data_IF_991956641463
#
_entry.id   IF_991956641463
#
_cell.length_a   1.000
_cell.length_b   1.000
_cell.length_c   1.000
_cell.angle_alpha   90.00
_cell.angle_beta   90.00
_cell.angle_gamma   90.00
#
_symmetry.space_group_name_H-M   'P 1'
#
loop_
_entity.id
_entity.type
_entity.pdbx_description
1 polymer ?
#
# COMPACT_ATOMS: atom_id res chain seq x y z
N UNK A 1 -0.01 -11.53 -8.31
CA UNK A 1 0.85 -10.77 -8.31
C UNK A 1 1.35 -10.34 -6.37
N UNK A 2 2.32 -10.63 -5.78
CA UNK A 2 2.55 -10.12 -4.89
C UNK A 2 3.32 -8.86 -4.45
N UNK A 3 3.18 -8.06 -3.72
CA UNK A 3 3.91 -6.87 -3.36
C UNK A 3 4.15 -6.47 -2.22
N UNK A 4 5.16 -5.65 -1.83
CA UNK A 4 5.74 -5.56 -0.52
C UNK A 4 5.87 -4.03 -0.87
N UNK A 5 5.66 -2.98 -0.10
CA UNK A 5 6.08 -1.40 0.14
C UNK A 5 6.43 -0.85 1.15
N UNK A 6 6.32 0.18 1.09
CA UNK A 6 6.57 1.24 2.35
C UNK A 6 5.50 2.13 2.00
N UNK A 7 4.94 2.59 3.35
CA UNK A 7 3.64 3.23 3.25
C UNK A 7 3.55 4.07 4.59
N UNK A 8 3.41 5.18 4.80
CA UNK A 8 3.24 6.48 5.68
C UNK A 8 1.91 6.33 6.39
N UNK A 9 2.08 5.72 7.54
CA UNK A 9 0.58 5.95 8.27
C UNK A 9 1.15 6.99 9.56
N UNK A 10 -0.02 7.78 9.32
CA UNK A 10 -0.14 8.47 9.93
C UNK A 10 -0.81 7.95 11.65
N UNK A 11 -0.36 8.67 12.80
CA UNK A 11 -0.60 7.91 13.78
C UNK A 11 -0.66 9.40 14.74
N UNK A 12 -1.78 9.39 15.74
CA UNK A 12 -2.57 10.53 16.51
C UNK A 12 -3.60 9.46 16.90
N UNK A 13 -4.21 10.44 18.19
CA UNK A 13 -4.78 9.93 19.59
C UNK A 13 -5.83 9.33 19.12
N UNK A 14 -6.69 9.50 18.18
CA UNK A 14 -7.94 8.63 17.48
C UNK A 14 -7.36 7.54 17.11
N UNK A 15 -6.64 7.25 16.54
CA UNK A 15 -5.79 5.94 15.73
C UNK A 15 -4.81 5.23 16.60
N UNK A 16 -4.56 5.70 17.97
CA UNK A 16 -3.88 4.69 18.65
C UNK A 16 -4.45 4.61 19.89
N UNK A 17 -5.85 5.15 20.14
CA UNK A 17 -6.47 4.96 21.79
C UNK A 17 -5.80 5.63 22.42
N UNK A 18 -5.64 6.85 22.62
CA UNK A 18 -4.79 7.97 23.25
C UNK A 18 -3.17 7.69 23.59
N UNK A 19 -2.61 6.40 23.16
CA UNK A 19 -1.03 6.63 23.12
C UNK A 19 -0.07 7.37 22.50
N UNK A 20 -0.39 7.79 21.20
CA UNK A 20 -0.34 9.03 20.54
C UNK A 20 -0.56 10.15 20.74
N UNK A 21 -0.03 10.98 21.72
CA UNK A 21 -0.77 12.52 21.82
C UNK A 21 -0.36 13.56 20.99
N UNK A 22 0.28 13.50 19.95
CA UNK A 22 0.56 14.37 18.37
C UNK A 22 0.25 13.87 17.52
N UNK A 23 -0.24 13.88 16.26
CA UNK A 23 0.11 13.29 15.34
C UNK A 23 1.15 13.55 14.73
N UNK A 24 1.96 12.31 14.21
CA UNK A 24 2.99 11.84 13.46
C UNK A 24 3.29 10.93 12.78
N UNK A 25 3.90 10.94 11.54
CA UNK A 25 3.99 10.14 10.79
C UNK A 25 5.43 9.16 10.83
N UNK A 26 4.72 7.95 10.54
CA UNK A 26 5.38 6.70 10.83
C UNK A 26 5.31 5.56 9.58
N UNK A 27 6.41 5.05 9.59
CA UNK A 27 6.68 4.09 8.20
C UNK A 27 6.05 2.72 8.66
N UNK A 28 5.62 2.42 7.61
CA UNK A 28 4.64 0.99 7.62
C UNK A 28 5.04 0.03 6.68
N UNK A 29 5.25 -1.15 6.89
CA UNK A 29 5.46 -2.01 5.48
C UNK A 29 4.29 -2.57 5.37
N UNK A 30 3.77 -2.52 3.90
CA UNK A 30 3.35 -3.35 3.30
C UNK A 30 3.06 -4.27 2.72
N UNK A 31 2.55 -5.45 3.04
CA UNK A 31 2.15 -6.84 2.06
C UNK A 31 0.94 -6.66 1.45
N UNK A 32 0.88 -7.24 0.21
CA UNK A 32 -0.67 -7.10 -0.96
C UNK A 32 -0.41 -8.23 -1.91
N UNK A 33 -1.48 -8.35 -2.49
CA UNK A 33 -1.29 -9.46 -3.10
C UNK A 33 -2.76 -8.98 -4.16
N UNK A 34 -2.25 -9.13 -5.41
CA UNK A 34 -3.39 -8.67 -6.33
C UNK A 34 -3.38 -8.73 -7.79
N UNK A 35 -4.29 -8.45 -8.51
CA UNK A 35 -4.49 -8.60 -10.09
C UNK A 35 -4.00 -7.94 -10.80
N UNK A 36 -3.36 -7.73 -11.85
CA UNK A 36 -3.67 -6.72 -12.74
C UNK A 36 -3.65 -7.10 -14.18
N UNK A 37 -4.43 -6.76 -15.06
CA UNK A 37 -5.29 -6.54 -16.01
C UNK A 37 -4.66 -5.92 -17.29
N UNK A 38 -3.85 -6.02 -18.26
CA UNK A 38 -3.31 -5.09 -19.16
C UNK A 38 -3.88 -5.69 -20.24
N UNK A 39 -4.54 -4.06 -21.47
CA UNK A 39 -5.29 -4.68 -22.70
C UNK A 39 -4.40 -3.05 -22.98
N UNK A 40 -3.42 -3.84 -24.16
CA UNK A 40 -2.39 -2.66 -25.48
C UNK A 40 -1.49 -1.92 -24.54
N UNK A 41 -2.02 -0.66 -23.64
CA UNK A 41 -1.02 0.41 -22.80
C UNK A 41 -1.91 0.48 -21.50
N UNK A 42 -3.17 0.32 -21.53
CA UNK A 42 -3.97 0.31 -20.43
C UNK A 42 -3.78 -0.87 -19.13
N UNK A 43 -3.87 -0.43 -18.39
CA UNK A 43 -3.94 -1.70 -17.30
C UNK A 43 -4.82 -0.95 -16.31
N UNK A 44 -5.46 -2.23 -15.34
CA UNK A 44 -6.53 -2.10 -14.37
C UNK A 44 -5.80 -3.17 -13.38
N UNK A 45 -5.62 -3.07 -11.99
CA UNK A 45 -5.19 -3.52 -10.95
C UNK A 45 -6.36 -3.70 -9.66
N UNK A 46 -5.95 -4.71 -9.15
CA UNK A 46 -7.33 -4.91 -7.99
C UNK A 46 -6.10 -5.00 -7.01
N UNK A 47 -6.04 -4.94 -5.66
CA UNK A 47 -5.12 -5.67 -4.66
C UNK A 47 -5.66 -5.75 -3.52
N UNK A 48 -5.65 -6.39 -2.09
CA UNK A 48 -6.15 -6.60 -1.45
C UNK A 48 -4.40 -6.60 -0.28
N UNK A 49 -4.36 -5.57 0.25
CA UNK A 49 -3.12 -5.90 1.64
C UNK A 49 -3.53 -5.71 2.99
N UNK A 50 -2.80 -5.67 3.82
CA UNK A 50 -2.27 -4.92 5.00
C UNK A 50 -0.60 -3.95 5.05
N UNK A 51 -0.99 -3.25 6.26
CA UNK A 51 -0.22 -2.73 6.34
C UNK A 51 0.90 -2.52 7.80
N UNK A 52 1.79 -3.02 8.30
CA UNK A 52 2.15 -3.06 9.85
C UNK A 52 2.96 -1.36 9.86
N UNK A 53 2.68 -1.33 11.23
CA UNK A 53 3.49 -0.41 12.13
C UNK A 53 4.16 -1.18 13.03
N UNK A 54 5.48 -0.85 13.35
CA UNK A 54 6.28 -1.79 14.62
C UNK A 54 6.26 -0.76 15.72
N UNK A 55 6.45 -1.73 16.65
CA UNK A 55 6.29 -1.12 18.38
C UNK A 55 5.03 -1.22 18.62
N UNK A 56 5.10 -0.09 20.11
CA UNK A 56 4.15 -0.28 20.96
C UNK A 56 2.79 0.78 20.49
N UNK A 57 3.06 1.74 19.22
CA UNK A 57 2.66 2.46 18.79
C UNK A 57 1.53 1.47 17.62
N UNK A 58 2.36 1.13 17.11
CA UNK A 58 1.59 -0.08 15.72
C UNK A 58 0.59 -0.96 16.60
N UNK A 59 1.06 -1.57 18.07
CA UNK A 59 0.13 -2.38 18.48
C UNK A 59 -0.89 -1.61 18.98
N UNK A 60 -1.39 -0.67 19.06
CA UNK A 60 -1.94 0.32 19.41
C UNK A 60 -2.99 0.82 18.11
N UNK A 61 -2.09 0.70 16.92
CA UNK A 61 -2.83 1.79 15.68
C UNK A 61 -3.93 0.64 15.34
N UNK A 62 -5.05 1.61 15.46
CA UNK A 62 -6.11 0.79 15.02
C UNK A 62 -6.36 -0.08 13.18
N UNK A 63 -5.65 0.30 12.90
CA UNK A 63 -5.40 -0.13 11.36
C UNK A 63 -4.47 -0.86 11.40
N UNK A 64 -3.49 -1.57 12.15
CA UNK A 64 -2.15 -2.13 11.92
C UNK A 64 -2.93 -3.32 11.87
N UNK A 65 -2.01 -4.35 10.67
CA UNK A 65 -2.47 -5.47 10.08
C UNK A 65 -3.83 -5.94 9.81
N UNK A 66 -4.43 -5.04 9.47
CA UNK A 66 -6.18 -4.56 8.89
C UNK A 66 -6.02 -4.53 7.67
N UNK A 67 -6.89 -5.43 6.95
CA UNK A 67 -6.64 -5.83 5.66
C UNK A 67 -7.78 -4.77 5.18
N UNK A 68 -7.18 -4.03 3.63
CA UNK A 68 -7.60 -3.09 2.68
C UNK A 68 -7.67 -3.44 1.61
N UNK A 69 -8.28 -3.14 0.72
CA UNK A 69 -8.69 -3.27 -0.86
C UNK A 69 -8.44 -1.83 -1.53
N UNK A 70 -7.56 -2.00 -2.57
CA UNK A 70 -6.95 -0.90 -3.41
C UNK A 70 -7.53 -1.26 -5.00
N UNK A 71 -7.71 -0.32 -5.50
CA UNK A 71 -8.21 0.07 -6.76
C UNK A 71 -7.26 0.75 -8.05
N UNK A 72 -6.76 0.22 -9.04
CA UNK A 72 -5.77 1.52 -9.27
C UNK A 72 -5.90 0.82 -10.88
N UNK A 73 -5.57 2.15 -11.82
CA UNK A 73 -5.21 2.32 -13.24
C UNK A 73 -3.95 3.12 -13.62
N UNK A 74 -3.67 2.43 -14.96
CA UNK A 74 -1.86 2.98 -15.25
C UNK A 74 -2.28 2.75 -16.61
N UNK A 75 -1.37 3.32 -17.15
CA UNK A 75 -0.97 3.77 -18.77
C UNK A 75 0.25 3.67 -19.22
N UNK A 76 0.83 2.48 -20.15
CA UNK A 76 2.41 2.92 -20.68
C UNK A 76 2.45 3.47 -21.46
N UNK A 77 3.22 4.63 -21.00
CA UNK A 77 3.66 6.14 -22.66
C UNK A 77 5.08 5.27 -23.44
N UNK A 78 5.74 4.31 -22.44
CA UNK A 78 6.78 3.81 -23.72
C UNK A 78 6.58 2.21 -23.92
N UNK A 79 6.73 1.98 -25.06
CA UNK A 79 6.68 0.66 -25.64
C UNK A 79 8.42 0.93 -26.03
N UNK A 80 9.04 -0.03 -25.71
CA UNK A 80 10.03 -0.48 -26.33
C UNK A 80 9.85 -1.49 -27.28
N UNK A 81 10.26 -0.45 -28.88
CA UNK A 81 10.35 -1.44 -29.85
C UNK A 81 11.98 -2.18 -30.11
N UNK A 82 11.83 -3.14 -29.75
CA UNK A 82 12.35 -4.14 -29.72
C UNK A 82 12.32 -4.87 -30.98
N UNK A 83 12.37 -4.06 -32.47
CA UNK A 83 12.46 -4.74 -33.57
C UNK A 83 14.04 -5.68 -33.24
N UNK A 84 13.27 -6.93 -33.44
CA UNK A 84 14.41 -8.16 -33.70
C UNK A 84 14.72 -7.56 -34.98
N UNK A 85 16.53 -7.04 -34.95
CA UNK A 85 17.58 -7.24 -36.16
C UNK A 85 17.87 -8.40 -36.22
#
# INVERSE_FOLDING_TARGET
MGVYGLANANVDSATTQGFERKSRDLAAITKAIGLVLEFDNVQARLFIGDDKVSGETGNRWIYNGKRWFAVGIGYQFIKSNDEKK
#
